data_IF_163177143772
#
_entry.id   IF_163177143772
#
_cell.length_a   1.000
_cell.length_b   1.000
_cell.length_c   1.000
_cell.angle_alpha   90.00
_cell.angle_beta   90.00
_cell.angle_gamma   90.00
#
_symmetry.space_group_name_H-M   'P 1'
#
loop_
_entity.id
_entity.type
_entity.pdbx_description
1 polymer ?
#
# COMPACT_ATOMS: atom_id res chain seq x y z
N UNK A 1 2.15 16.37 -18.09
CA UNK A 1 1.60 15.16 -19.67
C UNK A 1 1.16 14.58 -19.19
N UNK A 2 -0.13 14.54 -20.66
CA UNK A 2 -1.60 13.97 -20.23
C UNK A 2 -1.40 12.37 -20.61
N UNK A 3 -2.52 11.55 -20.67
CA UNK A 3 -1.84 10.01 -21.42
C UNK A 3 -1.45 10.33 -22.89
N UNK A 4 -2.34 10.83 -23.66
CA UNK A 4 -2.05 10.86 -25.38
C UNK A 4 -0.14 11.59 -25.25
N UNK A 5 0.81 12.47 -24.47
CA UNK A 5 1.43 12.66 -24.56
C UNK A 5 2.70 11.80 -23.68
N UNK A 6 1.97 10.85 -22.82
CA UNK A 6 2.75 9.97 -22.20
C UNK A 6 2.98 8.91 -23.28
N UNK A 7 1.72 8.49 -24.11
CA UNK A 7 1.76 7.39 -24.97
C UNK A 7 2.71 7.67 -26.20
N UNK A 8 2.80 9.06 -26.57
CA UNK A 8 3.47 9.42 -27.74
C UNK A 8 4.86 9.22 -27.26
N UNK A 9 5.45 9.35 -26.41
CA UNK A 9 6.24 9.50 -26.10
C UNK A 9 6.93 8.22 -25.71
N UNK A 10 6.31 7.32 -24.90
CA UNK A 10 6.92 5.73 -25.21
C UNK A 10 6.84 5.19 -26.34
N UNK A 11 5.90 5.59 -27.32
CA UNK A 11 6.01 4.81 -28.28
C UNK A 11 7.52 5.25 -29.09
N UNK A 12 7.73 6.72 -29.14
CA UNK A 12 8.69 7.28 -29.44
C UNK A 12 10.56 6.09 -28.99
N UNK A 13 10.24 6.79 -27.59
CA UNK A 13 11.18 5.90 -27.17
C UNK A 13 11.65 3.82 -27.66
N UNK A 14 10.95 3.61 -27.64
CA UNK A 14 10.19 2.17 -28.20
C UNK A 14 10.84 1.97 -29.83
N UNK A 15 10.73 3.14 -30.47
CA UNK A 15 11.19 2.95 -31.82
C UNK A 15 9.90 2.87 -32.82
N UNK A 16 8.63 2.53 -32.23
CA UNK A 16 7.64 2.08 -32.96
C UNK A 16 6.73 3.01 -33.65
N UNK A 17 6.38 3.17 -34.82
CA UNK A 17 5.68 3.80 -35.72
C UNK A 17 4.14 3.48 -34.88
N UNK A 18 3.30 4.47 -35.34
CA UNK A 18 1.69 4.39 -34.87
C UNK A 18 1.20 2.97 -35.79
N UNK A 19 1.82 2.65 -36.79
CA UNK A 19 1.26 0.97 -37.44
C UNK A 19 2.10 0.43 -36.30
N UNK A 20 3.23 0.15 -36.25
CA UNK A 20 3.62 -0.73 -34.83
C UNK A 20 3.37 -0.51 -33.86
N UNK A 21 2.59 0.25 -33.31
CA UNK A 21 2.35 0.27 -32.02
C UNK A 21 0.78 -0.72 -32.41
N UNK A 22 0.08 0.19 -33.56
CA UNK A 22 -1.23 -0.48 -33.97
C UNK A 22 -1.54 -2.17 -33.96
N UNK A 23 -0.58 -2.49 -34.33
CA UNK A 23 -0.15 -4.05 -34.71
C UNK A 23 0.09 -5.11 -33.54
N UNK A 24 0.51 -4.13 -32.58
CA UNK A 24 0.88 -4.78 -31.32
C UNK A 24 -0.04 -4.98 -30.22
N UNK A 25 -0.81 -4.19 -30.42
CA UNK A 25 -2.34 -3.56 -29.89
C UNK A 25 -3.74 -4.36 -30.30
N UNK A 26 -3.33 -4.56 -31.74
CA UNK A 26 -4.88 -5.34 -32.19
C UNK A 26 -5.69 -4.47 -31.97
N UNK A 27 -5.48 -3.54 -33.55
CA UNK A 27 -6.27 -2.04 -33.35
C UNK A 27 -5.55 -1.33 -34.37
N UNK A 28 -6.58 -0.38 -34.86
CA UNK A 28 -6.63 0.20 -36.26
C UNK A 28 -5.27 1.44 -35.75
N UNK A 29 -4.42 1.71 -36.30
CA UNK A 29 -3.60 2.76 -36.72
C UNK A 29 -4.46 4.44 -36.15
N UNK A 30 -5.87 4.17 -36.30
CA UNK A 30 -6.72 5.78 -36.42
C UNK A 30 -7.05 5.65 -35.05
N UNK A 31 -6.82 4.34 -34.19
CA UNK A 31 -7.61 4.54 -32.63
C UNK A 31 -5.97 4.92 -32.08
N UNK A 32 -4.84 4.12 -32.46
CA UNK A 32 -3.64 5.12 -31.73
C UNK A 32 -3.25 6.52 -32.19
N UNK A 33 -3.30 7.19 -33.41
CA UNK A 33 -3.36 8.71 -33.80
C UNK A 33 -4.32 9.26 -32.84
N UNK A 34 -5.70 8.84 -32.48
CA UNK A 34 -6.74 9.57 -31.62
C UNK A 34 -6.44 9.48 -30.11
N UNK A 35 -5.67 8.15 -29.79
CA UNK A 35 -5.31 8.64 -28.28
C UNK A 35 -4.23 8.81 -28.11
N UNK A 36 -3.10 9.50 -28.93
CA UNK A 36 -2.12 10.64 -28.73
C UNK A 36 -2.39 11.69 -29.16
N UNK A 37 -3.47 12.18 -29.46
CA UNK A 37 -4.35 13.43 -29.95
C UNK A 37 -5.12 13.87 -29.01
N UNK A 38 -5.35 12.43 -27.82
CA UNK A 38 -6.15 13.15 -26.84
C UNK A 38 -7.52 12.48 -27.02
N UNK A 39 -7.89 12.34 -28.26
CA UNK A 39 -9.49 12.40 -28.71
C UNK A 39 -9.92 10.47 -28.20
N UNK A 40 -10.15 10.01 -26.87
CA UNK A 40 -10.02 8.94 -26.82
C UNK A 40 -9.28 8.55 -25.62
N UNK A 41 -9.56 7.13 -25.28
CA UNK A 41 -8.63 6.01 -24.40
C UNK A 41 -8.77 4.91 -25.16
N UNK A 42 -7.77 4.08 -25.26
CA UNK A 42 -8.15 2.81 -24.88
C UNK A 42 -8.86 1.86 -23.87
N UNK A 43 -9.36 0.85 -24.28
CA UNK A 43 -10.18 -0.24 -23.36
C UNK A 43 -9.25 -0.67 -22.34
N UNK A 44 -9.97 -1.14 -21.41
CA UNK A 44 -9.03 -1.56 -20.07
C UNK A 44 -8.45 -2.75 -21.02
N UNK A 45 -8.54 -3.57 -21.20
CA UNK A 45 -7.96 -4.38 -22.31
C UNK A 45 -6.42 -4.06 -22.88
N UNK A 46 -6.88 -3.49 -24.00
CA UNK A 46 -5.94 -2.57 -24.80
C UNK A 46 -4.41 -1.60 -23.85
N UNK A 47 -5.29 -0.84 -22.22
CA UNK A 47 -4.50 -0.50 -21.55
C UNK A 47 -3.35 -1.96 -21.37
N UNK A 48 -3.87 -2.98 -20.76
CA UNK A 48 -3.31 -3.74 -19.76
C UNK A 48 -2.30 -4.44 -20.77
N UNK A 49 -2.71 -4.46 -22.21
CA UNK A 49 -1.71 -5.66 -23.21
C UNK A 49 -0.76 -4.33 -23.94
N UNK A 50 -0.85 -3.23 -23.61
CA UNK A 50 0.14 -1.98 -23.73
C UNK A 50 0.61 -1.70 -22.60
N UNK A 51 0.45 -2.25 -21.28
CA UNK A 51 1.52 -2.43 -20.33
C UNK A 51 2.60 -3.45 -20.45
N UNK A 52 1.91 -4.82 -20.43
CA UNK A 52 2.43 -5.94 -20.76
C UNK A 52 3.75 -6.34 -21.92
N UNK A 53 2.90 -5.84 -23.26
CA UNK A 53 3.71 -5.84 -24.32
C UNK A 53 5.40 -4.70 -24.51
N UNK A 54 4.64 -3.42 -23.92
CA UNK A 54 5.67 -2.52 -23.88
C UNK A 54 6.78 -2.32 -22.63
N UNK A 55 6.67 -3.22 -21.21
CA UNK A 55 6.82 -4.02 -20.34
C UNK A 55 6.96 -2.12 -19.41
N UNK A 56 5.39 -1.29 -19.69
CA UNK A 56 5.86 -0.18 -18.83
C UNK A 56 4.49 0.15 -17.61
N UNK A 57 4.50 0.66 -16.52
CA UNK A 57 3.61 0.40 -15.29
C UNK A 57 2.40 1.39 -15.92
N UNK A 58 0.87 0.79 -15.90
CA UNK A 58 -0.08 1.70 -16.33
C UNK A 58 0.32 3.01 -15.22
N UNK A 59 0.39 2.98 -13.99
CA UNK A 59 0.67 4.26 -13.27
C UNK A 59 1.54 5.35 -13.73
N UNK A 60 2.59 4.56 -14.78
CA UNK A 60 3.76 5.25 -15.66
C UNK A 60 2.78 6.40 -17.06
N UNK A 61 1.70 5.31 -17.46
CA UNK A 61 1.31 6.46 -18.48
C UNK A 61 0.17 6.91 -17.96
N UNK A 62 -0.47 6.95 -17.15
CA UNK A 62 -1.44 7.71 -15.91
C UNK A 62 -0.79 9.08 -15.52
N UNK A 63 0.21 8.81 -15.21
CA UNK A 63 0.77 10.00 -13.82
C UNK A 63 -0.15 11.47 -13.67
N UNK A 64 -0.19 11.80 -14.79
CA UNK A 64 -0.69 13.08 -14.88
C UNK A 64 -2.07 13.67 -14.87
N UNK A 65 -2.95 12.60 -15.50
CA UNK A 65 -4.41 12.77 -15.36
C UNK A 65 -4.62 12.72 -13.70
N UNK A 66 -4.11 11.53 -12.95
CA UNK A 66 -4.24 11.46 -11.07
C UNK A 66 -3.74 12.82 -10.87
N UNK A 67 -2.63 13.52 -11.60
CA UNK A 67 -2.31 14.71 -10.74
C UNK A 67 -2.79 16.13 -10.66
N UNK A 68 -3.16 15.94 -11.76
CA UNK A 68 -4.50 17.28 -11.66
C UNK A 68 -5.64 17.36 -10.98
N UNK A 69 -6.36 16.16 -10.45
CA UNK A 69 -7.40 16.05 -9.60
C UNK A 69 -6.95 16.24 -7.77
N UNK A 70 -5.18 16.40 -7.87
CA UNK A 70 -4.75 16.44 -6.39
C UNK A 70 -3.56 17.10 -6.28
N UNK A 71 -3.97 18.57 -5.70
CA UNK A 71 -2.98 19.33 -5.40
C UNK A 71 -2.39 18.79 -3.62
N UNK A 72 -2.11 17.86 -3.29
CA UNK A 72 -1.22 16.93 -2.18
C UNK A 72 -0.72 16.01 -2.84
N UNK A 73 1.17 16.40 -2.18
CA UNK A 73 2.25 15.43 -2.67
C UNK A 73 1.37 13.81 -2.66
N UNK A 74 1.93 13.04 -3.70
CA UNK A 74 1.46 11.97 -4.40
C UNK A 74 2.54 10.89 -3.50
N UNK A 75 2.38 10.72 -2.03
CA UNK A 75 2.40 9.33 -2.35
C UNK A 75 1.84 8.04 -2.53
N UNK A 76 2.32 7.00 -3.29
CA UNK A 76 2.14 5.99 -4.31
C UNK A 76 0.93 5.50 -2.87
N UNK A 77 0.09 5.60 -2.85
CA UNK A 77 -1.12 4.98 -1.76
C UNK A 77 -1.11 3.27 -2.35
N UNK A 78 -0.12 2.92 -2.12
CA UNK A 78 0.14 1.14 -2.11
C UNK A 78 -0.52 0.07 -1.94
N UNK A 79 -1.47 1.06 -0.47
CA UNK A 79 -2.45 0.15 0.21
C UNK A 79 -1.41 -0.46 1.41
N UNK A 80 -0.15 -0.51 1.28
CA UNK A 80 0.62 -0.84 2.37
C UNK A 80 1.25 0.29 3.28
N UNK A 81 1.53 -0.22 4.54
CA UNK A 81 2.27 0.85 5.43
C UNK A 81 3.80 -0.13 5.68
N UNK A 82 4.60 0.35 5.92
CA UNK A 82 5.79 -0.54 6.93
C UNK A 82 5.89 0.61 8.66
N UNK A 83 5.57 -0.78 9.22
CA UNK A 83 5.00 -0.29 10.33
C UNK A 83 6.60 -0.52 11.44
N UNK A 84 7.28 0.10 12.19
CA UNK A 84 8.23 -0.04 12.76
C UNK A 84 7.34 0.29 14.51
N UNK A 85 8.16 -1.32 15.08
CA UNK A 85 8.27 -1.58 16.18
C UNK A 85 9.34 -0.87 17.40
N UNK A 86 9.70 -0.27 17.70
CA UNK A 86 11.22 -0.59 18.67
C UNK A 86 11.37 -1.32 19.45
N UNK A 87 9.90 -1.15 20.67
CA UNK A 87 10.29 -1.98 21.97
C UNK A 87 10.05 -3.42 21.38
N UNK A 88 9.44 -3.91 20.49
CA UNK A 88 9.59 -5.25 20.08
C UNK A 88 10.55 -5.30 19.00
N UNK A 89 11.39 -4.71 18.56
CA UNK A 89 12.47 -4.51 17.49
C UNK A 89 11.67 -5.16 16.17
N UNK A 90 10.72 -4.80 15.66
CA UNK A 90 10.08 -5.73 14.52
C UNK A 90 9.99 -4.33 13.79
N UNK A 91 10.22 -4.76 12.33
CA UNK A 91 9.81 -4.10 11.06
C UNK A 91 8.82 -4.61 10.11
N UNK A 92 7.76 -4.55 9.98
CA UNK A 92 6.95 -5.03 9.18
C UNK A 92 6.00 -4.39 8.24
N UNK A 93 5.96 -4.72 7.05
CA UNK A 93 4.83 -4.56 5.80
C UNK A 93 3.86 -5.22 5.86
N UNK A 94 2.92 -4.30 6.51
CA UNK A 94 1.51 -4.75 5.87
C UNK A 94 0.47 -3.96 5.32
N UNK A 95 -0.70 -4.43 4.93
CA UNK A 95 -1.65 -3.92 4.15
C UNK A 95 -3.22 -3.45 5.32
N UNK A 96 -2.28 -4.29 5.89
CA UNK A 96 -4.00 -4.36 7.39
C UNK A 96 -3.33 -4.44 9.11
N UNK A 97 -3.98 -4.07 9.83
CA UNK A 97 -3.56 -3.77 11.35
C UNK A 97 -5.06 -4.60 11.76
N UNK A 98 -4.95 -5.73 13.04
CA UNK A 98 -5.81 -6.43 13.58
C UNK A 98 -5.40 -6.43 15.01
N UNK A 99 -6.03 -5.51 15.92
CA UNK A 99 -6.10 -6.02 17.69
C UNK A 99 -6.43 -7.62 17.95
N UNK A 100 -6.42 -7.64 19.25
CA UNK A 100 -6.40 -8.93 19.58
C UNK A 100 -8.00 -8.91 20.56
N UNK A 101 -8.44 -9.64 20.74
CA UNK A 101 -9.80 -9.05 21.92
C UNK A 101 -8.82 -8.47 22.79
N UNK A 102 -9.93 -8.03 23.93
CA UNK A 102 -9.15 -7.69 25.02
C UNK A 102 -8.99 -9.18 26.16
N UNK A 103 -7.99 -9.13 26.59
CA UNK A 103 -7.10 -10.05 27.64
C UNK A 103 -7.52 -10.41 28.69
N UNK A 104 -7.54 -11.04 29.21
CA UNK A 104 -8.08 -11.19 30.63
C UNK A 104 -6.57 -11.44 31.67
N UNK A 105 -6.42 -10.48 32.36
CA UNK A 105 -5.15 -10.23 32.91
C UNK A 105 -5.13 -9.34 34.25
N UNK A 106 -4.28 -9.06 35.19
CA UNK A 106 -4.35 -7.97 36.33
C UNK A 106 -4.15 -6.68 35.76
N UNK A 107 -4.41 -5.66 36.84
CA UNK A 107 -4.13 -4.31 36.36
C UNK A 107 -2.69 -3.72 35.76
N UNK A 108 -1.46 -4.97 36.01
CA UNK A 108 -0.15 -4.56 35.78
C UNK A 108 0.02 -5.39 34.39
N UNK A 109 -1.00 -6.28 33.79
CA UNK A 109 -0.68 -7.05 32.90
C UNK A 109 -1.31 -5.85 31.04
N UNK A 110 -1.07 -5.92 30.34
CA UNK A 110 -0.95 -6.00 29.08
C UNK A 110 -2.70 -6.62 28.46
N UNK A 111 -3.68 -5.58 28.21
CA UNK A 111 -4.52 -5.95 27.88
C UNK A 111 -5.13 -5.75 25.89
N UNK A 112 -4.38 -5.51 25.20
CA UNK A 112 -4.29 -5.85 23.94
C UNK A 112 -3.21 -6.01 23.34
N UNK A 113 -3.20 -6.94 22.07
CA UNK A 113 -2.14 -7.28 21.26
C UNK A 113 -2.42 -6.65 19.78
N UNK A 114 -1.14 -5.85 19.30
CA UNK A 114 -1.16 -5.49 17.65
C UNK A 114 -0.75 -6.37 16.58
N UNK A 115 -1.40 -6.83 15.58
CA UNK A 115 -0.61 -7.39 14.71
C UNK A 115 -1.01 -6.85 13.05
N UNK A 116 0.30 -6.55 12.53
CA UNK A 116 0.59 -6.47 11.07
C UNK A 116 -0.20 -7.96 10.09
N UNK A 117 -0.51 -7.80 8.75
CA UNK A 117 -1.07 -8.75 7.88
C UNK A 117 -0.62 -8.58 7.08
N UNK A 118 0.21 -9.23 6.21
CA UNK A 118 1.00 -9.19 4.97
C UNK A 118 0.17 -10.01 4.09
N UNK A 119 0.18 -9.66 2.65
CA UNK A 119 0.18 -10.23 1.84
C UNK A 119 0.61 -11.33 1.62
N UNK A 120 -0.59 -12.60 1.28
CA UNK A 120 0.64 -14.26 1.25
C UNK A 120 -0.80 -14.90 1.75
N UNK A 121 -0.43 -16.07 1.65
CA UNK A 121 -1.05 -17.77 1.87
C UNK A 121 -0.21 -17.92 2.77
N UNK A 122 -0.27 -17.81 3.39
CA UNK A 122 -0.10 -18.85 5.18
C UNK A 122 -0.04 -19.98 5.34
N UNK A 123 0.30 -21.00 5.88
CA UNK A 123 0.31 -22.30 5.80
C UNK A 123 -0.97 -22.98 5.79
N UNK A 124 -2.15 -22.59 6.11
CA UNK A 124 -3.88 -22.54 6.21
C UNK A 124 -4.44 -21.68 5.51
N UNK A 125 -3.59 -21.10 4.86
CA UNK A 125 -4.34 -20.09 3.66
C UNK A 125 -5.02 -19.01 4.53
N UNK A 126 -4.42 -18.87 5.71
CA UNK A 126 -4.38 -17.05 6.51
C UNK A 126 -3.62 -16.50 6.14
N UNK A 127 -3.65 -14.81 6.12
CA UNK A 127 -2.59 -13.50 5.60
C UNK A 127 -1.93 -14.18 7.12
N UNK A 128 -0.62 -14.22 6.89
CA UNK A 128 0.34 -14.21 7.87
C UNK A 128 0.62 -13.12 8.56
N UNK A 129 0.65 -13.01 9.89
CA UNK A 129 0.61 -12.31 11.14
C UNK A 129 1.22 -11.70 12.17
N UNK A 130 2.43 -10.63 11.96
CA UNK A 130 3.19 -10.09 12.36
C UNK A 130 2.77 -9.61 13.77
N UNK A 131 3.10 -10.10 14.84
CA UNK A 131 2.94 -9.52 16.03
C UNK A 131 3.70 -8.28 16.28
N UNK A 132 3.25 -6.66 16.73
CA UNK A 132 3.95 -5.38 16.57
C UNK A 132 3.93 -5.02 17.94
N UNK A 133 2.67 -4.71 19.14
CA UNK A 133 3.07 -4.27 20.36
C UNK A 133 1.85 -4.97 21.02
N UNK A 134 2.26 -5.16 22.58
CA UNK A 134 1.35 -4.76 23.77
C UNK A 134 0.84 -3.46 23.60
N UNK A 135 -0.31 -3.44 24.56
CA UNK A 135 -1.36 -2.32 24.80
C UNK A 135 -1.76 -2.48 26.28
N UNK A 136 -1.72 -0.95 26.93
CA UNK A 136 -2.28 -1.28 28.43
C UNK A 136 -3.31 -1.45 28.78
N UNK A 137 -4.62 -0.59 27.35
CA UNK A 137 -5.46 -0.29 27.74
C UNK A 137 -5.96 -0.11 26.03
N UNK A 138 -7.54 0.32 26.12
CA UNK A 138 -8.53 -0.14 24.36
C UNK A 138 -8.00 1.32 24.52
N UNK A 139 -7.53 2.45 25.08
CA UNK A 139 -7.73 3.92 24.15
C UNK A 139 -6.59 4.17 23.60
N UNK A 140 -5.56 2.91 23.88
CA UNK A 140 -4.02 3.27 23.26
C UNK A 140 -4.06 2.84 21.97
N UNK A 141 -4.54 1.58 22.03
CA UNK A 141 -4.50 0.64 21.12
C UNK A 141 -5.62 1.65 20.21
N UNK A 142 -6.89 1.92 20.40
CA UNK A 142 -7.84 2.21 19.02
C UNK A 142 -7.19 3.71 18.82
N UNK A 143 -6.20 4.67 19.59
CA UNK A 143 -5.26 5.53 18.78
C UNK A 143 -4.27 5.31 18.13
N UNK A 144 -3.66 4.02 18.15
CA UNK A 144 -2.94 3.50 17.59
C UNK A 144 -3.63 3.60 15.97
N UNK A 145 -4.71 2.46 16.10
CA UNK A 145 -4.82 1.87 14.57
C UNK A 145 -5.55 3.19 14.14
N UNK A 146 -5.71 4.72 15.06
CA UNK A 146 -6.79 5.70 13.91
C UNK A 146 -4.94 6.41 13.36
N UNK A 147 -4.14 6.38 13.77
CA UNK A 147 -3.23 7.26 13.83
C UNK A 147 -2.38 6.40 12.80
N UNK A 148 -2.54 5.07 12.31
CA UNK A 148 -2.12 4.27 11.46
C UNK A 148 -3.01 4.33 10.45
N UNK A 149 -4.30 4.07 10.27
CA UNK A 149 -5.36 4.23 9.33
C UNK A 149 -5.04 5.41 8.42
N UNK A 150 -5.07 6.73 9.43
CA UNK A 150 -4.68 7.88 8.56
C UNK A 150 -3.16 8.70 7.78
N UNK A 151 -2.22 7.54 8.57
CA UNK A 151 -1.29 7.31 7.52
C UNK A 151 -1.40 6.76 6.60
N UNK A 152 -2.21 5.43 6.10
CA UNK A 152 -2.81 4.65 5.14
C UNK A 152 -2.99 5.83 4.13
N UNK A 153 -4.15 5.92 4.61
CA UNK A 153 -5.27 7.19 3.75
C UNK A 153 -4.32 8.40 3.07
N UNK A 154 -3.49 9.15 3.71
CA UNK A 154 -2.75 9.71 3.59
C UNK A 154 -1.48 9.22 2.71
N UNK A 155 -1.07 8.24 2.01
CA UNK A 155 -0.15 7.78 1.72
C UNK A 155 1.65 7.61 2.05
N UNK A 156 1.12 7.92 3.32
CA UNK A 156 2.60 7.51 4.30
C UNK A 156 2.78 6.56 4.41
N UNK A 157 4.14 5.91 3.66
CA UNK A 157 4.97 4.75 3.39
C UNK A 157 5.71 3.89 5.11
N UNK A 158 5.64 5.16 5.49
CA UNK A 158 6.57 4.42 7.04
C UNK A 158 5.47 4.88 8.10
N UNK A 159 5.57 4.07 9.12
CA UNK A 159 4.94 4.56 10.71
C UNK A 159 5.70 3.75 11.85
N UNK A 160 5.94 4.52 12.76
CA UNK A 160 6.52 4.34 14.06
C UNK A 160 5.45 4.13 15.40
N UNK A 161 5.47 2.98 15.57
CA UNK A 161 4.24 2.77 17.17
C UNK A 161 4.45 3.53 18.14
N UNK A 162 3.92 4.46 18.80
CA UNK A 162 4.03 5.31 19.87
C UNK A 162 3.32 4.84 21.26
N UNK A 163 1.94 4.11 20.91
CA UNK A 163 1.45 4.01 22.43
C UNK A 163 1.84 2.94 22.77
N UNK A 164 2.29 1.72 22.14
CA UNK A 164 2.73 0.45 22.78
C UNK A 164 3.89 0.30 24.18
N UNK A 165 3.45 -0.53 25.10
CA UNK A 165 4.02 -0.88 26.06
C UNK A 165 5.11 -2.07 26.41
N UNK A 166 6.08 -1.70 26.75
CA UNK A 166 7.03 -2.71 27.07
C UNK A 166 6.81 -3.77 28.18
N UNK A 167 6.84 -4.96 28.36
CA UNK A 167 6.75 -5.76 28.78
C UNK A 167 7.55 -6.90 29.33
N UNK A 168 7.82 -7.93 30.85
CA UNK A 168 8.45 -9.04 30.99
C UNK A 168 7.54 -9.90 31.24
N UNK A 169 8.41 -11.08 31.00
CA UNK A 169 7.82 -12.34 31.30
C UNK A 169 8.17 -12.77 32.61
N UNK A 170 6.97 -13.17 33.72
CA UNK A 170 6.81 -13.44 34.64
C UNK A 170 6.42 -14.65 34.37
N UNK A 171 6.56 -15.44 36.23
CA UNK A 171 6.16 -16.92 36.33
C UNK A 171 4.39 -17.04 35.86
N UNK A 172 4.12 -15.76 36.16
CA UNK A 172 2.40 -15.77 36.17
C UNK A 172 1.83 -15.14 34.94
N UNK A 173 2.33 -14.83 33.72
CA UNK A 173 2.25 -14.23 32.53
C UNK A 173 3.25 -13.09 32.29
N UNK A 174 2.46 -12.30 31.11
CA UNK A 174 3.12 -11.39 31.16
C UNK A 174 2.81 -9.74 31.58
N UNK A 175 3.97 -8.82 32.46
CA UNK A 175 3.62 -7.98 33.18
C UNK A 175 4.17 -6.54 32.08
N UNK A 176 3.45 -5.42 32.04
CA UNK A 176 3.75 -4.05 31.88
C UNK A 176 5.26 -3.17 32.57
N UNK A 177 5.85 -3.51 32.01
CA UNK A 177 7.23 -2.66 32.64
C UNK A 177 6.73 -1.65 33.36
N UNK A 178 6.73 -1.11 34.67
CA UNK A 178 6.35 0.87 34.27
C UNK A 178 8.14 0.91 34.83
N UNK A 179 8.37 2.31 34.12
CA UNK A 179 9.32 3.16 33.94
C UNK A 179 9.43 3.12 35.53
#
# INVERSE_FOLDING_TARGET
MSFAENLKQLRKEKLLSQEALAEILDVSRQAVSKWEQGIGYPEVEKLLLLSSKLNVSLDSLMKTEIAQNSNTQKHNVTGTITITSPIERVIATCHKVVSSQKMSGGKSSPQYALFGKSEGNGFFGEEPATFLGWYANEKDISKEIMEIHDAIVNGIATYTLKYNVRTKKRLLGIKIELE
#
